data_IF_306583324667
#
_entry.id   IF_306583324667
#
_cell.length_a   1.000
_cell.length_b   1.000
_cell.length_c   1.000
_cell.angle_alpha   90.00
_cell.angle_beta   90.00
_cell.angle_gamma   90.00
#
_symmetry.space_group_name_H-M   'P 1'
#
loop_
_entity.id
_entity.type
_entity.pdbx_description
1 polymer ?
#
# COMPACT_ATOMS: atom_id res chain seq x y z
N UNK A 1 12.06 -36.30 24.62
CA UNK A 1 10.90 -35.69 25.37
C UNK A 1 11.21 -34.37 24.09
N UNK A 2 9.34 -34.44 23.49
CA UNK A 2 9.62 -32.88 22.72
C UNK A 2 8.61 -32.04 23.90
N UNK A 3 9.68 -30.71 23.92
CA UNK A 3 9.15 -29.46 25.23
C UNK A 3 7.46 -29.10 24.75
N UNK A 4 6.90 -29.21 25.69
CA UNK A 4 5.41 -28.63 25.54
C UNK A 4 5.63 -26.95 25.17
N UNK A 5 5.00 -26.66 24.31
CA UNK A 5 4.11 -25.46 23.37
C UNK A 5 3.83 -23.69 24.15
N UNK A 6 4.74 -23.25 24.26
CA UNK A 6 4.26 -22.00 25.18
C UNK A 6 3.37 -21.06 24.87
N UNK A 7 2.41 -21.18 25.57
CA UNK A 7 1.47 -20.33 25.59
C UNK A 7 1.29 -19.11 25.41
N UNK A 8 0.48 -18.69 23.82
CA UNK A 8 0.35 -17.54 23.53
C UNK A 8 -0.15 -16.78 24.37
N UNK A 9 -0.08 -15.71 24.80
CA UNK A 9 -0.81 -14.57 25.24
C UNK A 9 -2.12 -14.07 24.39
N UNK A 10 -3.52 -13.88 25.54
CA UNK A 10 -4.82 -14.18 24.68
C UNK A 10 -4.49 -13.19 23.84
N UNK A 11 -5.51 -13.19 22.95
CA UNK A 11 -5.68 -11.65 21.91
C UNK A 11 -6.30 -10.80 22.78
N UNK A 12 -7.22 -9.91 22.30
CA UNK A 12 -7.91 -8.46 22.56
C UNK A 12 -9.19 -9.38 23.85
N UNK A 13 -9.39 -8.94 24.67
CA UNK A 13 -10.38 -9.44 25.60
C UNK A 13 -12.02 -9.64 24.88
N UNK A 14 -13.08 -10.44 25.37
CA UNK A 14 -14.23 -10.22 24.71
C UNK A 14 -14.58 -9.08 25.29
N UNK A 15 -15.53 -8.01 24.32
CA UNK A 15 -16.34 -7.28 24.58
C UNK A 15 -15.23 -5.67 24.18
N UNK A 16 -14.43 -5.83 23.83
CA UNK A 16 -13.89 -5.03 22.80
C UNK A 16 -14.33 -4.37 21.87
N UNK A 17 -14.40 -3.20 21.25
CA UNK A 17 -15.45 -2.99 20.41
C UNK A 17 -14.01 -2.78 18.87
N UNK A 18 -14.76 -3.56 17.83
CA UNK A 18 -13.69 -3.73 16.72
C UNK A 18 -13.44 -2.16 16.30
N UNK A 19 -12.44 -2.02 15.84
CA UNK A 19 -11.64 -0.68 15.49
C UNK A 19 -11.27 -1.21 13.71
N UNK A 20 -11.87 -0.51 13.31
CA UNK A 20 -11.47 -0.50 11.61
C UNK A 20 -11.61 0.72 10.69
N UNK A 21 -10.93 0.46 9.51
CA UNK A 21 -10.82 1.53 8.92
C UNK A 21 -11.84 2.06 8.53
N UNK A 22 -11.85 3.18 8.13
CA UNK A 22 -13.19 4.09 7.98
C UNK A 22 -13.59 4.20 6.55
N UNK A 23 -14.88 3.79 6.00
CA UNK A 23 -14.69 4.00 4.34
C UNK A 23 -14.78 5.35 3.74
N UNK A 24 -13.96 5.40 2.75
CA UNK A 24 -13.90 5.84 2.40
C UNK A 24 -15.10 7.22 1.62
N UNK A 25 -14.83 8.72 2.07
CA UNK A 25 -16.29 9.40 1.97
C UNK A 25 -16.71 9.92 0.76
N UNK A 26 -15.51 9.75 -0.49
CA UNK A 26 -15.54 9.82 -1.66
C UNK A 26 -15.44 8.78 -2.92
N UNK A 27 -16.16 8.76 -3.90
CA UNK A 27 -16.17 7.78 -4.65
C UNK A 27 -15.61 8.08 -6.00
N UNK A 28 -14.73 7.63 -6.58
CA UNK A 28 -14.61 8.26 -8.29
C UNK A 28 -15.43 7.36 -9.08
N UNK A 29 -15.75 5.97 -9.06
CA UNK A 29 -16.41 5.33 -9.62
C UNK A 29 -17.06 4.61 -9.15
N UNK A 30 -18.54 4.18 -9.82
CA UNK A 30 -19.45 3.21 -9.28
C UNK A 30 -19.67 1.99 -10.56
N UNK A 31 -19.33 0.42 -10.40
CA UNK A 31 -19.49 -0.54 -11.34
C UNK A 31 -20.95 -1.14 -10.79
N UNK A 32 -21.46 -1.21 -12.11
CA UNK A 32 -22.63 -2.57 -11.54
C UNK A 32 -22.31 -3.49 -12.27
N UNK A 33 -21.86 -4.37 -11.34
CA UNK A 33 -22.09 -6.03 -11.51
C UNK A 33 -23.44 -6.82 -11.72
N UNK A 34 -24.03 -6.97 -12.98
CA UNK A 34 -25.28 -7.67 -12.89
C UNK A 34 -25.07 -9.83 -12.22
N UNK A 35 -26.28 -9.86 -12.35
CA UNK A 35 -25.82 -11.41 -11.92
C UNK A 35 -26.78 -11.97 -13.29
N UNK A 36 -26.69 -12.93 -14.15
CA UNK A 36 -27.55 -13.21 -15.25
C UNK A 36 -28.16 -14.54 -15.11
N UNK A 37 -27.64 -15.52 -14.80
CA UNK A 37 -27.91 -16.93 -14.05
C UNK A 37 -26.99 -17.42 -12.92
N UNK A 38 -27.82 -18.61 -11.94
CA UNK A 38 -27.14 -19.04 -10.63
C UNK A 38 -25.62 -19.61 -11.36
N UNK A 39 -24.63 -19.08 -10.53
CA UNK A 39 -23.30 -19.84 -10.74
C UNK A 39 -23.15 -20.82 -10.41
N UNK A 40 -24.42 -21.87 -9.58
CA UNK A 40 -23.91 -23.01 -8.99
C UNK A 40 -24.61 -23.81 -10.33
N UNK A 41 -25.91 -23.79 -10.52
CA UNK A 41 -26.76 -24.52 -11.49
C UNK A 41 -27.49 -24.31 -12.46
N UNK A 42 -26.74 -22.67 -12.98
CA UNK A 42 -26.95 -22.00 -14.26
C UNK A 42 -28.03 -21.64 -14.64
N UNK A 43 -29.52 -21.65 -13.94
CA UNK A 43 -31.04 -21.41 -13.53
C UNK A 43 -31.17 -19.95 -13.62
N UNK A 44 -32.38 -19.61 -14.50
CA UNK A 44 -32.74 -18.22 -14.36
C UNK A 44 -33.13 -17.89 -12.88
N UNK A 45 -32.18 -16.65 -12.45
CA UNK A 45 -32.84 -16.20 -11.38
C UNK A 45 -34.10 -15.22 -11.30
N UNK A 46 -34.41 -15.16 -9.68
CA UNK A 46 -35.82 -14.38 -9.28
C UNK A 46 -35.56 -12.80 -9.87
N UNK A 47 -36.16 -12.05 -9.68
CA UNK A 47 -36.11 -10.38 -9.63
C UNK A 47 -34.89 -10.07 -8.26
N UNK A 48 -34.02 -8.90 -8.30
CA UNK A 48 -33.15 -8.08 -7.39
C UNK A 48 -33.92 -8.09 -6.25
N UNK A 49 -33.13 -8.78 -5.15
CA UNK A 49 -33.97 -8.85 -3.87
C UNK A 49 -33.09 -7.43 -3.27
N UNK A 50 -31.82 -7.67 -3.62
CA UNK A 50 -31.01 -6.93 -2.17
C UNK A 50 -29.87 -6.19 -3.24
N UNK A 51 -29.15 -4.88 -2.46
CA UNK A 51 -27.78 -4.50 -3.71
C UNK A 51 -26.99 -4.35 -2.63
N UNK A 52 -25.96 -5.18 -2.69
CA UNK A 52 -24.47 -4.79 -1.69
C UNK A 52 -23.67 -3.76 -2.18
N UNK A 53 -23.49 -3.23 -1.34
CA UNK A 53 -21.75 -2.39 -2.10
C UNK A 53 -20.87 -3.04 -1.52
N UNK A 54 -19.49 -3.15 -2.19
CA UNK A 54 -18.43 -3.33 -1.65
C UNK A 54 -17.26 -1.78 -2.38
N UNK A 55 -17.00 -0.95 -1.38
CA UNK A 55 -15.85 -0.44 -1.38
C UNK A 55 -14.27 -1.13 -1.61
N UNK A 56 -13.83 -0.56 -3.01
CA UNK A 56 -12.22 -0.91 -3.05
C UNK A 56 -11.51 0.20 -3.35
N UNK A 57 -10.75 0.73 -2.46
CA UNK A 57 -9.57 1.90 -3.02
C UNK A 57 -8.35 1.28 -3.69
N UNK A 58 -8.39 1.91 -4.99
CA UNK A 58 -6.86 1.37 -5.96
C UNK A 58 -6.15 2.53 -6.16
N UNK A 59 -4.92 2.40 -6.12
CA UNK A 59 -4.05 3.21 -6.48
C UNK A 59 -3.47 3.45 -7.79
N UNK A 60 -3.88 4.25 -9.04
CA UNK A 60 -3.52 3.73 -10.04
C UNK A 60 -1.96 3.60 -10.45
N UNK A 61 -1.54 3.14 -11.58
CA UNK A 61 -0.29 2.74 -11.47
C UNK A 61 0.80 4.44 -11.88
N UNK A 62 1.77 4.78 -11.00
CA UNK A 62 2.19 6.15 -11.13
C UNK A 62 3.23 6.04 -12.71
N UNK A 63 3.67 7.53 -13.21
CA UNK A 63 4.14 7.17 -14.05
C UNK A 63 5.32 8.02 -13.21
N UNK A 64 6.69 7.00 -13.90
CA UNK A 64 8.01 7.27 -13.33
C UNK A 64 8.20 8.30 -13.76
N UNK A 65 9.25 9.15 -13.49
CA UNK A 65 9.72 9.94 -12.94
C UNK A 65 11.34 9.71 -12.78
N UNK A 66 12.02 9.98 -13.57
CA UNK A 66 13.74 9.60 -14.11
C UNK A 66 14.62 10.61 -13.84
N UNK A 67 15.20 11.15 -12.46
CA UNK A 67 16.30 12.11 -12.35
C UNK A 67 17.05 12.13 -12.36
N UNK A 68 18.18 12.75 -12.88
CA UNK A 68 19.58 12.04 -12.73
C UNK A 68 20.55 13.68 -12.30
N UNK A 69 21.03 12.89 -11.02
CA UNK A 69 21.83 14.15 -10.42
C UNK A 69 22.92 14.15 -10.85
N UNK A 70 23.38 15.39 -11.52
CA UNK A 70 24.92 16.07 -11.38
C UNK A 70 25.95 16.34 -10.32
N UNK A 71 26.37 15.62 -9.77
CA UNK A 71 27.05 15.92 -8.22
C UNK A 71 28.75 16.10 -9.12
N UNK A 72 28.52 17.78 -8.40
CA UNK A 72 30.14 18.32 -7.99
C UNK A 72 30.36 18.49 -7.48
N UNK A 73 31.76 17.88 -7.25
CA UNK A 73 32.65 17.82 -5.97
C UNK A 73 33.65 18.64 -6.10
N UNK A 74 34.18 19.16 -5.02
CA UNK A 74 34.91 20.47 -4.59
C UNK A 74 36.09 20.38 -3.89
N UNK A 75 37.28 20.80 -3.85
CA UNK A 75 38.16 20.39 -2.26
C UNK A 75 37.46 21.89 -1.71
N UNK A 76 37.89 21.71 -0.57
CA UNK A 76 37.95 22.76 0.88
C UNK A 76 39.05 23.18 0.77
N UNK A 77 39.28 24.61 0.69
CA UNK A 77 40.63 24.84 0.38
C UNK A 77 41.15 25.44 1.80
N UNK A 78 40.42 25.11 2.91
CA UNK A 78 40.32 25.33 4.53
C UNK A 78 41.24 23.88 5.01
N UNK A 79 40.14 22.78 5.22
CA UNK A 79 40.20 21.39 5.09
C UNK A 79 40.87 20.43 4.36
N UNK A 80 41.08 20.96 3.27
CA UNK A 80 41.98 19.88 2.49
C UNK A 80 41.06 18.88 1.80
N UNK A 81 39.58 18.76 2.49
CA UNK A 81 39.51 17.29 1.70
C UNK A 81 38.31 17.31 0.19
N UNK A 82 38.24 16.48 -0.16
CA UNK A 82 36.82 16.93 -1.27
C UNK A 82 35.52 16.37 -0.67
N UNK A 83 35.01 17.53 -0.74
CA UNK A 83 33.33 17.86 -0.75
C UNK A 83 31.95 17.57 -1.58
N UNK A 84 31.04 16.97 -1.28
CA UNK A 84 29.76 17.00 -2.02
C UNK A 84 28.82 17.35 -1.41
N UNK A 85 27.26 17.60 -2.11
CA UNK A 85 26.43 18.31 -1.45
C UNK A 85 25.16 16.61 -1.18
N UNK A 86 24.56 16.47 -0.42
CA UNK A 86 23.92 15.64 0.18
C UNK A 86 22.89 14.92 -1.28
N UNK A 87 22.25 13.99 -1.31
CA UNK A 87 21.31 13.51 -1.77
C UNK A 87 20.03 12.91 -1.21
N UNK A 88 19.29 13.98 -0.83
CA UNK A 88 18.37 13.47 0.41
C UNK A 88 17.19 12.30 -0.47
N UNK A 89 16.60 12.35 -1.37
CA UNK A 89 15.83 11.79 -2.41
C UNK A 89 16.18 10.41 -2.60
N UNK A 90 16.94 9.76 -2.17
CA UNK A 90 16.97 8.17 -2.30
C UNK A 90 18.24 8.01 -0.75
N UNK A 91 18.38 6.54 -0.55
CA UNK A 91 18.93 5.90 0.38
C UNK A 91 20.74 5.60 -0.29
N UNK A 92 21.76 5.75 0.68
CA UNK A 92 23.03 5.69 -0.14
C UNK A 92 22.83 4.37 -1.22
N UNK A 93 23.73 4.56 -2.00
CA UNK A 93 23.69 3.38 -3.11
C UNK A 93 21.90 2.60 -3.70
N UNK A 94 20.91 3.38 -3.04
CA UNK A 94 19.93 3.06 -3.85
C UNK A 94 19.31 3.72 -5.13
N UNK A 95 18.52 3.15 -5.97
CA UNK A 95 18.72 3.37 -7.46
C UNK A 95 16.45 4.23 -7.53
N UNK A 96 16.01 3.44 -6.67
CA UNK A 96 14.62 3.97 -6.39
C UNK A 96 14.75 5.05 -5.05
N UNK A 97 13.58 6.25 -5.33
CA UNK A 97 13.98 7.08 -4.58
C UNK A 97 13.10 6.77 -3.14
N UNK A 98 13.10 7.43 -2.43
CA UNK A 98 12.40 6.72 -0.63
C UNK A 98 10.81 6.63 -1.27
N UNK A 99 10.58 7.73 -2.44
CA UNK A 99 9.00 8.04 -2.32
C UNK A 99 8.26 6.87 -2.95
N UNK A 100 9.75 5.90 -3.68
CA UNK A 100 9.03 4.89 -4.52
C UNK A 100 9.05 3.63 -3.63
N UNK A 101 9.78 3.83 -2.22
CA UNK A 101 10.01 2.67 -1.76
C UNK A 101 8.49 2.50 -0.68
N UNK A 102 8.30 3.91 -0.18
CA UNK A 102 7.17 4.23 0.73
C UNK A 102 5.57 3.66 -0.49
N UNK A 103 5.35 3.88 -1.63
CA UNK A 103 4.72 3.52 -2.62
C UNK A 103 3.90 1.71 -2.32
N UNK A 104 5.34 1.45 -2.25
CA UNK A 104 5.41 -0.32 -2.40
C UNK A 104 5.21 -0.82 -1.16
N UNK A 105 5.19 -0.48 0.33
CA UNK A 105 4.85 -0.78 1.62
C UNK A 105 3.63 -0.75 2.12
N UNK A 106 3.16 0.14 1.49
CA UNK A 106 1.81 0.66 1.99
C UNK A 106 0.53 -0.58 1.11
#
# INVERSE_FOLDING_TARGET
MPQPAEKKEPGQKKGHRGFFRKSPDSIDRVVRVPIHSCPNCSSRLSRIQEIRYRTIEDIPVPRTVVTKYRIERSYCRHCRIMVESQIDDALPNARLSIRVMLAVMY
#
